data_IF_952676696356
#
_entry.id   IF_952676696356
#
_cell.length_a   1.000
_cell.length_b   1.000
_cell.length_c   1.000
_cell.angle_alpha   90.00
_cell.angle_beta   90.00
_cell.angle_gamma   90.00
#
_symmetry.space_group_name_H-M   'P 1'
#
loop_
_entity.id
_entity.type
_entity.pdbx_description
1 polymer ?
2 water ?
#
# COMPACT_ATOMS: atom_id res chain seq x y z
N UNK A 1 5.82 -15.98 -1.59
CA UNK A 1 6.22 -16.38 -0.26
C UNK A 1 5.81 -17.80 0.06
N UNK A 2 6.40 -18.36 1.12
CA UNK A 2 6.12 -19.73 1.54
C UNK A 2 5.58 -19.75 2.97
N UNK A 3 5.31 -20.96 3.47
CA UNK A 3 4.85 -21.14 4.84
C UNK A 3 6.02 -21.62 5.71
N UNK A 4 5.88 -21.48 7.02
CA UNK A 4 6.91 -21.88 7.97
C UNK A 4 7.41 -23.29 7.71
N UNK A 5 6.49 -24.21 7.41
CA UNK A 5 6.83 -25.61 7.23
C UNK A 5 7.86 -25.84 6.10
N UNK A 6 7.79 -25.00 5.06
CA UNK A 6 8.76 -25.07 3.98
C UNK A 6 10.00 -24.23 4.32
N UNK A 7 9.77 -23.07 4.92
CA UNK A 7 10.86 -22.13 5.22
C UNK A 7 11.89 -22.72 6.16
N UNK A 8 11.43 -23.50 7.14
CA UNK A 8 12.32 -24.00 8.17
C UNK A 8 13.42 -24.89 7.60
N UNK A 9 13.16 -25.45 6.41
CA UNK A 9 14.11 -26.35 5.78
C UNK A 9 15.07 -25.65 4.83
N UNK A 10 14.93 -24.34 4.71
CA UNK A 10 15.86 -23.54 3.92
C UNK A 10 17.11 -23.25 4.76
N UNK A 11 18.20 -22.88 4.10
CA UNK A 11 19.42 -22.51 4.82
C UNK A 11 19.23 -21.16 5.50
N UNK A 12 20.02 -20.87 6.53
CA UNK A 12 19.90 -19.59 7.22
C UNK A 12 20.20 -18.44 6.27
N UNK A 13 21.10 -18.67 5.32
CA UNK A 13 21.45 -17.61 4.38
C UNK A 13 20.35 -17.37 3.37
N UNK A 14 19.62 -18.42 3.00
CA UNK A 14 18.48 -18.26 2.11
C UNK A 14 17.37 -17.52 2.84
N UNK A 15 17.19 -17.83 4.12
CA UNK A 15 16.19 -17.15 4.93
C UNK A 15 16.49 -15.66 5.09
N UNK A 16 17.75 -15.31 5.32
CA UNK A 16 18.10 -13.91 5.47
C UNK A 16 17.87 -13.18 4.15
N UNK A 17 18.19 -13.83 3.04
CA UNK A 17 17.91 -13.26 1.72
C UNK A 17 16.42 -12.98 1.57
N UNK A 18 15.58 -13.96 1.93
CA UNK A 18 14.13 -13.80 1.86
C UNK A 18 13.60 -12.70 2.77
N UNK A 19 14.17 -12.60 3.97
CA UNK A 19 13.76 -11.57 4.91
C UNK A 19 14.09 -10.20 4.33
N UNK A 20 15.29 -10.06 3.78
CA UNK A 20 15.73 -8.77 3.26
C UNK A 20 14.92 -8.31 2.06
N UNK A 21 14.49 -9.26 1.24
CA UNK A 21 13.76 -8.93 0.01
C UNK A 21 12.41 -8.26 0.29
N UNK A 22 11.85 -8.52 1.46
CA UNK A 22 10.52 -8.01 1.79
C UNK A 22 10.48 -6.49 1.84
N UNK A 23 11.59 -5.88 2.25
CA UNK A 23 11.63 -4.44 2.45
C UNK A 23 11.50 -3.61 1.17
N UNK A 24 12.28 -3.88 0.12
CA UNK A 24 12.05 -3.10 -1.08
C UNK A 24 10.72 -3.46 -1.75
N UNK A 25 10.26 -4.70 -1.58
CA UNK A 25 8.97 -5.09 -2.15
C UNK A 25 7.85 -4.30 -1.49
N UNK A 26 7.93 -4.19 -0.17
CA UNK A 26 6.95 -3.44 0.57
C UNK A 26 7.00 -1.97 0.18
N UNK A 27 8.21 -1.42 0.04
CA UNK A 27 8.35 -0.01 -0.32
C UNK A 27 7.79 0.27 -1.70
N UNK A 28 8.01 -0.66 -2.63
CA UNK A 28 7.45 -0.56 -3.96
C UNK A 28 5.92 -0.54 -3.90
N UNK A 29 5.33 -1.46 -3.14
CA UNK A 29 3.87 -1.54 -3.05
C UNK A 29 3.22 -0.28 -2.47
N UNK A 30 3.80 0.25 -1.40
CA UNK A 30 3.23 1.43 -0.78
C UNK A 30 3.40 2.65 -1.67
N UNK A 31 4.53 2.73 -2.36
CA UNK A 31 4.75 3.80 -3.33
C UNK A 31 3.67 3.79 -4.41
N UNK A 32 3.37 2.61 -4.95
CA UNK A 32 2.35 2.49 -5.99
C UNK A 32 1.00 2.93 -5.46
N UNK A 33 0.70 2.51 -4.24
CA UNK A 33 -0.54 2.91 -3.58
C UNK A 33 -0.62 4.43 -3.41
N UNK A 34 0.48 5.04 -2.98
CA UNK A 34 0.46 6.49 -2.81
C UNK A 34 0.26 7.18 -4.15
N UNK A 35 0.93 6.70 -5.18
CA UNK A 35 0.75 7.28 -6.51
C UNK A 35 -0.67 7.08 -7.03
N UNK A 36 -1.25 5.91 -6.76
CA UNK A 36 -2.64 5.60 -7.12
C UNK A 36 -3.60 6.64 -6.54
N UNK A 37 -3.38 7.02 -5.28
CA UNK A 37 -4.23 8.02 -4.66
C UNK A 37 -3.93 9.44 -5.12
N UNK A 38 -2.67 9.73 -5.41
CA UNK A 38 -2.33 11.05 -5.96
C UNK A 38 -3.04 11.28 -7.29
N UNK A 39 -3.06 10.23 -8.10
CA UNK A 39 -3.71 10.26 -9.39
C UNK A 39 -5.21 10.42 -9.23
N UNK A 40 -5.77 9.82 -8.18
CA UNK A 40 -7.19 9.98 -7.91
C UNK A 40 -7.52 11.41 -7.49
N UNK A 41 -6.66 12.01 -6.67
CA UNK A 41 -6.92 13.34 -6.15
C UNK A 41 -6.79 14.41 -7.24
N UNK A 42 -5.92 14.17 -8.23
CA UNK A 42 -5.55 15.23 -9.18
C UNK A 42 -6.74 15.85 -9.95
N UNK A 43 -7.63 15.03 -10.52
CA UNK A 43 -8.73 15.67 -11.24
C UNK A 43 -9.72 16.41 -10.32
N UNK A 44 -9.85 15.97 -9.08
CA UNK A 44 -10.71 16.68 -8.14
C UNK A 44 -10.08 18.02 -7.77
N UNK A 45 -8.77 18.01 -7.54
CA UNK A 45 -8.04 19.22 -7.21
C UNK A 45 -8.12 20.22 -8.35
N UNK A 46 -7.98 19.73 -9.58
CA UNK A 46 -8.07 20.62 -10.73
C UNK A 46 -9.48 21.18 -10.86
N UNK A 47 -10.47 20.34 -10.62
CA UNK A 47 -11.86 20.79 -10.72
C UNK A 47 -12.15 21.90 -9.72
N UNK A 48 -11.61 21.78 -8.51
CA UNK A 48 -11.79 22.85 -7.52
C UNK A 48 -11.15 24.16 -7.96
N UNK A 49 -10.02 24.07 -8.66
CA UNK A 49 -9.30 25.26 -9.09
C UNK A 49 -9.83 25.85 -10.38
N UNK A 50 -10.72 25.11 -11.03
CA UNK A 50 -11.28 25.49 -12.32
C UNK A 50 -12.56 26.30 -12.17
N UNK A 51 -13.11 26.32 -10.96
CA UNK A 51 -14.39 26.96 -10.73
C UNK A 51 -14.32 28.46 -10.98
N UNK B 2 -15.13 10.94 -10.81
CA UNK B 2 -14.76 10.24 -12.03
C UNK B 2 -13.69 10.99 -12.81
N UNK B 3 -14.02 11.35 -14.04
CA UNK B 3 -13.10 12.10 -14.87
C UNK B 3 -13.26 13.59 -14.57
N UNK B 4 -12.23 14.37 -14.90
CA UNK B 4 -12.29 15.82 -14.75
C UNK B 4 -13.51 16.44 -15.45
N UNK B 5 -13.88 15.89 -16.61
CA UNK B 5 -14.99 16.46 -17.37
C UNK B 5 -16.33 16.37 -16.61
N UNK B 6 -16.45 15.39 -15.72
CA UNK B 6 -17.61 15.24 -14.83
C UNK B 6 -17.43 16.12 -13.59
N UNK B 7 -16.27 16.01 -12.96
CA UNK B 7 -15.97 16.71 -11.71
C UNK B 7 -16.02 18.22 -11.82
N UNK B 8 -15.62 18.77 -12.96
CA UNK B 8 -15.60 20.22 -13.13
C UNK B 8 -16.99 20.84 -12.98
N UNK B 9 -18.04 20.04 -13.20
CA UNK B 9 -19.42 20.53 -13.12
C UNK B 9 -20.04 20.47 -11.72
N UNK B 10 -19.29 19.95 -10.75
CA UNK B 10 -19.81 19.82 -9.38
C UNK B 10 -19.46 21.02 -8.51
N UNK B 11 -20.22 21.19 -7.41
CA UNK B 11 -19.98 22.28 -6.46
C UNK B 11 -18.65 22.15 -5.73
N UNK B 12 -18.12 23.26 -5.25
CA UNK B 12 -16.92 23.21 -4.41
C UNK B 12 -17.12 22.35 -3.16
N UNK B 13 -18.30 22.42 -2.55
CA UNK B 13 -18.58 21.61 -1.37
C UNK B 13 -18.61 20.12 -1.71
N UNK B 14 -19.17 19.78 -2.87
CA UNK B 14 -19.23 18.39 -3.32
C UNK B 14 -17.84 17.83 -3.61
N UNK B 15 -16.99 18.66 -4.22
CA UNK B 15 -15.64 18.25 -4.57
C UNK B 15 -14.76 18.07 -3.33
N UNK B 16 -14.92 18.96 -2.36
CA UNK B 16 -14.19 18.87 -1.10
C UNK B 16 -14.58 17.57 -0.41
N UNK B 17 -15.88 17.26 -0.43
CA UNK B 17 -16.34 16.00 0.14
C UNK B 17 -15.69 14.80 -0.55
N UNK B 18 -15.55 14.86 -1.87
CA UNK B 18 -14.92 13.77 -2.61
C UNK B 18 -13.44 13.62 -2.26
N UNK B 19 -12.73 14.73 -2.06
CA UNK B 19 -11.33 14.66 -1.66
C UNK B 19 -11.19 14.00 -0.29
N UNK B 20 -11.98 14.49 0.66
CA UNK B 20 -11.94 14.01 2.04
C UNK B 20 -12.31 12.52 2.14
N UNK B 21 -13.17 12.04 1.25
CA UNK B 21 -13.60 10.64 1.25
C UNK B 21 -12.47 9.65 0.94
N UNK B 22 -11.44 10.13 0.26
CA UNK B 22 -10.34 9.28 -0.14
C UNK B 22 -9.43 8.97 1.04
N UNK B 23 -9.44 9.86 2.04
CA UNK B 23 -8.50 9.78 3.15
C UNK B 23 -8.54 8.49 3.95
N UNK B 24 -9.71 8.13 4.52
CA UNK B 24 -9.66 6.91 5.32
C UNK B 24 -9.49 5.67 4.46
N UNK B 25 -9.96 5.72 3.21
CA UNK B 25 -9.74 4.63 2.27
C UNK B 25 -8.25 4.40 2.10
N UNK B 26 -7.51 5.48 1.92
CA UNK B 26 -6.08 5.36 1.71
C UNK B 26 -5.43 4.85 2.99
N UNK B 27 -5.88 5.40 4.12
CA UNK B 27 -5.37 5.00 5.44
C UNK B 27 -5.54 3.51 5.65
N UNK B 28 -6.74 3.01 5.33
CA UNK B 28 -7.04 1.60 5.49
C UNK B 28 -6.15 0.72 4.63
N UNK B 29 -6.03 1.07 3.35
CA UNK B 29 -5.24 0.24 2.44
C UNK B 29 -3.75 0.23 2.79
N UNK B 30 -3.27 1.33 3.35
CA UNK B 30 -1.87 1.41 3.77
C UNK B 30 -1.68 0.53 4.99
N UNK B 31 -2.61 0.59 5.92
CA UNK B 31 -2.48 -0.26 7.11
C UNK B 31 -2.50 -1.75 6.76
N UNK B 32 -3.33 -2.10 5.79
CA UNK B 32 -3.41 -3.47 5.31
C UNK B 32 -2.11 -3.89 4.65
N UNK B 33 -1.47 -2.95 3.96
CA UNK B 33 -0.22 -3.24 3.28
C UNK B 33 0.86 -3.48 4.33
N UNK B 34 0.86 -2.67 5.38
CA UNK B 34 1.88 -2.79 6.42
C UNK B 34 1.69 -4.08 7.21
N UNK B 35 0.45 -4.40 7.54
CA UNK B 35 0.14 -5.65 8.23
C UNK B 35 0.55 -6.86 7.42
N UNK B 36 0.42 -6.77 6.09
CA UNK B 36 0.82 -7.89 5.24
C UNK B 36 2.34 -8.09 5.23
N UNK B 37 3.08 -6.99 5.31
CA UNK B 37 4.54 -7.05 5.37
C UNK B 37 5.00 -7.63 6.69
N UNK B 38 4.42 -7.14 7.78
CA UNK B 38 4.77 -7.63 9.10
C UNK B 38 4.44 -9.12 9.20
N UNK B 39 3.31 -9.50 8.62
CA UNK B 39 2.91 -10.90 8.58
C UNK B 39 3.95 -11.76 7.87
N UNK B 40 4.31 -11.38 6.65
CA UNK B 40 5.28 -12.12 5.85
C UNK B 40 6.62 -12.31 6.57
N UNK B 41 6.99 -11.36 7.43
CA UNK B 41 8.27 -11.43 8.14
C UNK B 41 8.29 -12.54 9.18
N UNK B 42 7.16 -12.78 9.84
CA UNK B 42 7.14 -13.67 11.02
C UNK B 42 7.51 -15.14 10.77
N UNK B 43 6.91 -15.78 9.75
CA UNK B 43 7.33 -17.16 9.53
C UNK B 43 8.80 -17.30 9.14
N UNK B 44 9.38 -16.27 8.50
CA UNK B 44 10.80 -16.30 8.16
C UNK B 44 11.63 -16.13 9.44
N UNK B 45 11.21 -15.21 10.30
CA UNK B 45 11.91 -14.98 11.54
C UNK B 45 11.84 -16.22 12.41
N UNK B 46 10.69 -16.89 12.39
CA UNK B 46 10.50 -18.08 13.22
C UNK B 46 11.35 -19.23 12.67
N UNK B 47 11.42 -19.32 11.35
CA UNK B 47 12.24 -20.34 10.69
C UNK B 47 13.70 -20.12 11.04
N UNK B 48 14.14 -18.87 11.06
CA UNK B 48 15.53 -18.60 11.46
C UNK B 48 15.78 -19.04 12.90
N UNK B 49 14.83 -18.74 13.79
CA UNK B 49 15.04 -19.04 15.20
C UNK B 49 14.90 -20.53 15.51
N UNK B 50 14.29 -21.29 14.61
CA UNK B 50 14.06 -22.71 14.86
C UNK B 50 15.29 -23.54 14.54
N UNK B 51 16.16 -22.99 13.70
CA UNK B 51 17.30 -23.76 13.22
C UNK B 51 18.34 -23.87 14.32
#
# INVERSE_FOLDING_TARGET
GSDFDFLKNLSLEELQMRLKALDPMMEREIEELRQRYTAKRQPILDAMDAK
GSDFDFLKNLSLEELQMRLKALDPMMEREIEELRQRYTAKRQPILDAMDAK
#
